data_IF_230725016738
#
_entry.id   IF_230725016738
#
_cell.length_a   1.000
_cell.length_b   1.000
_cell.length_c   1.000
_cell.angle_alpha   90.00
_cell.angle_beta   90.00
_cell.angle_gamma   90.00
#
_symmetry.space_group_name_H-M   'P 1'
#
loop_
_entity.id
_entity.type
_entity.pdbx_description
1 polymer ?
#
# COMPACT_ATOMS: atom_id res chain seq x y z
N UNK A 1 -35.32 12.16 -59.62
CA UNK A 1 -34.97 11.75 -57.90
C UNK A 1 -33.49 11.88 -57.71
N UNK A 2 -33.00 11.97 -56.70
CA UNK A 2 -31.91 12.62 -56.21
C UNK A 2 -30.78 11.18 -56.08
N UNK A 3 -30.04 10.62 -57.02
CA UNK A 3 -29.47 9.36 -56.71
C UNK A 3 -28.62 9.68 -54.70
N UNK A 4 -28.79 9.09 -53.91
CA UNK A 4 -28.36 8.57 -53.15
C UNK A 4 -27.15 8.67 -53.37
N UNK A 5 -26.08 9.42 -52.93
CA UNK A 5 -24.54 9.66 -53.52
C UNK A 5 -24.25 8.64 -52.55
N UNK A 6 -23.01 7.99 -52.81
CA UNK A 6 -22.69 6.76 -52.01
C UNK A 6 -21.63 7.71 -51.23
N UNK A 7 -22.26 7.84 -49.65
CA UNK A 7 -21.52 8.41 -48.75
C UNK A 7 -20.70 7.17 -47.99
N UNK A 8 -19.56 8.11 -47.36
CA UNK A 8 -18.73 7.04 -46.62
C UNK A 8 -19.31 6.68 -45.59
N UNK A 9 -19.89 5.23 -45.05
CA UNK A 9 -20.25 4.66 -43.96
C UNK A 9 -18.90 4.73 -43.25
N UNK A 10 -18.61 5.23 -41.84
CA UNK A 10 -17.34 4.94 -41.10
C UNK A 10 -17.63 4.28 -40.07
N UNK A 11 -17.57 3.58 -39.08
CA UNK A 11 -17.18 2.54 -38.13
C UNK A 11 -15.88 3.30 -37.50
N UNK A 12 -15.83 3.21 -36.18
CA UNK A 12 -14.41 3.56 -35.26
C UNK A 12 -14.32 2.78 -34.49
N UNK A 13 -13.65 2.00 -33.66
CA UNK A 13 -13.85 1.07 -32.26
C UNK A 13 -12.22 1.78 -31.83
N UNK A 14 -12.43 2.45 -30.76
CA UNK A 14 -10.81 2.77 -29.86
C UNK A 14 -10.93 1.54 -28.56
N UNK A 15 -10.32 2.19 -27.37
CA UNK A 15 -9.78 1.06 -26.39
C UNK A 15 -8.85 1.88 -25.14
N UNK A 16 -8.62 1.15 -24.34
CA UNK A 16 -7.87 1.83 -23.10
C UNK A 16 -6.74 1.30 -23.22
N UNK A 17 -5.84 2.52 -22.58
CA UNK A 17 -4.40 2.53 -22.27
C UNK A 17 -4.05 2.36 -21.22
N UNK A 18 -2.99 1.62 -20.57
CA UNK A 18 -3.37 0.97 -19.06
C UNK A 18 -1.64 1.12 -19.06
N UNK A 19 -1.17 0.62 -18.06
CA UNK A 19 0.29 0.75 -17.55
C UNK A 19 0.69 -0.74 -17.98
N UNK A 20 -0.11 -2.17 -18.03
CA UNK A 20 0.35 -3.33 -19.13
C UNK A 20 0.62 -2.50 -20.62
N UNK A 21 -0.42 -2.63 -21.20
CA UNK A 21 -0.32 -1.77 -22.48
C UNK A 21 -0.51 -0.49 -22.44
N UNK A 22 0.88 0.48 -22.54
CA UNK A 22 0.43 1.78 -22.83
C UNK A 22 0.06 2.09 -24.50
N UNK A 23 -0.43 1.47 -25.00
CA UNK A 23 -0.47 2.09 -26.86
C UNK A 23 -1.90 1.30 -27.08
N UNK A 24 -3.35 1.82 -27.74
CA UNK A 24 -3.87 1.14 -28.56
C UNK A 24 -4.19 1.34 -29.74
N UNK A 25 -4.73 0.32 -30.73
CA UNK A 25 -4.92 0.17 -31.92
C UNK A 25 -6.54 0.43 -32.09
N UNK A 26 -6.42 1.92 -32.99
CA UNK A 26 -7.36 2.28 -33.36
C UNK A 26 -7.94 1.32 -34.68
N UNK A 27 -9.27 1.19 -34.65
CA UNK A 27 -9.67 -0.12 -35.39
C UNK A 27 -10.39 1.13 -36.65
N UNK A 28 -10.79 1.21 -37.94
CA UNK A 28 -11.98 1.52 -38.43
C UNK A 28 -12.15 1.57 -39.83
N UNK A 29 -13.48 1.10 -40.40
CA UNK A 29 -13.92 0.49 -41.05
C UNK A 29 -14.63 1.44 -42.30
N UNK A 30 -14.71 1.37 -43.73
CA UNK A 30 -15.15 2.46 -44.25
C UNK A 30 -16.12 1.91 -45.29
N UNK A 31 -17.32 1.89 -45.93
CA UNK A 31 -18.14 1.07 -46.76
C UNK A 31 -18.72 2.18 -47.43
N UNK A 32 -18.63 2.09 -48.98
CA UNK A 32 -17.58 1.66 -49.56
C UNK A 32 -16.41 1.45 -49.79
N UNK A 33 -15.04 0.73 -49.92
CA UNK A 33 -13.66 0.83 -49.54
C UNK A 33 -13.11 1.52 -50.75
N UNK A 34 -11.68 2.21 -50.60
CA UNK A 34 -10.91 2.64 -51.26
C UNK A 34 -10.79 4.55 -50.66
N UNK A 35 -11.32 5.00 -49.88
CA UNK A 35 -11.43 6.49 -48.88
C UNK A 35 -10.05 6.58 -48.91
N UNK A 36 -9.51 7.57 -48.72
CA UNK A 36 -7.79 8.16 -48.00
C UNK A 36 -8.52 8.69 -47.09
N UNK A 37 -7.74 7.95 -45.78
CA UNK A 37 -7.82 7.89 -44.53
C UNK A 37 -7.48 9.42 -43.88
N UNK A 38 -7.70 10.30 -43.00
CA UNK A 38 -7.14 11.34 -41.98
C UNK A 38 -7.41 11.33 -40.88
N UNK A 39 -6.79 10.81 -40.02
CA UNK A 39 -6.85 10.80 -38.54
C UNK A 39 -6.28 12.06 -37.91
N UNK A 40 -7.04 13.11 -36.94
CA UNK A 40 -6.23 13.65 -36.20
C UNK A 40 -6.90 13.53 -34.67
N UNK A 41 -6.16 14.18 -33.59
CA UNK A 41 -6.13 13.81 -32.07
C UNK A 41 -5.36 14.82 -31.51
N UNK A 42 -5.12 14.25 -29.89
CA UNK A 42 -4.75 14.82 -28.54
C UNK A 42 -3.17 15.19 -29.01
N UNK A 43 -2.28 16.28 -28.80
CA UNK A 43 -0.97 16.73 -28.78
C UNK A 43 -0.38 16.66 -30.54
N UNK A 44 -1.45 17.13 -31.53
CA UNK A 44 -1.04 17.52 -32.60
C UNK A 44 -0.95 15.95 -33.55
N UNK A 45 -1.68 14.81 -32.99
CA UNK A 45 -1.67 13.85 -33.88
C UNK A 45 -2.04 13.98 -34.85
N UNK A 46 -1.33 13.18 -36.16
CA UNK A 46 -2.34 13.28 -37.45
C UNK A 46 -1.70 11.83 -38.10
N UNK A 47 -2.28 10.98 -38.60
CA UNK A 47 -2.12 9.96 -39.28
C UNK A 47 -2.68 9.28 -40.61
N UNK A 48 -2.41 8.61 -41.22
CA UNK A 48 -2.72 8.11 -43.03
C UNK A 48 -3.40 6.64 -42.80
N UNK A 49 -2.77 5.83 -41.92
CA UNK A 49 -3.24 4.69 -41.54
C UNK A 49 -4.66 4.39 -41.70
N UNK A 50 -5.64 3.26 -41.32
CA UNK A 50 -6.85 3.33 -41.76
C UNK A 50 -6.58 2.52 -39.82
N UNK A 51 -5.67 1.34 -39.48
CA UNK A 51 -5.21 1.49 -38.29
C UNK A 51 -4.54 2.12 -37.40
N UNK A 52 -4.28 3.28 -37.01
CA UNK A 52 -3.12 3.92 -36.27
C UNK A 52 -2.90 3.32 -35.09
N UNK A 53 -1.75 3.27 -34.33
CA UNK A 53 -1.22 3.08 -33.08
C UNK A 53 -1.13 4.43 -32.32
N UNK A 54 -2.10 4.40 -31.11
CA UNK A 54 -1.94 5.74 -30.33
C UNK A 54 -1.40 5.11 -28.95
N UNK A 55 -0.40 6.27 -27.96
CA UNK A 55 -0.19 6.59 -26.75
C UNK A 55 -0.71 6.82 -25.70
N UNK A 56 -1.81 8.31 -26.56
CA UNK A 56 -2.09 9.41 -26.10
C UNK A 56 -3.61 9.02 -25.53
N UNK A 57 -4.04 9.25 -24.55
CA UNK A 57 -6.01 9.37 -24.15
C UNK A 57 -6.12 10.44 -24.79
N UNK A 58 -7.41 9.98 -25.23
CA UNK A 58 -8.29 11.29 -25.87
C UNK A 58 -9.32 10.75 -27.34
N UNK A 59 -10.21 12.04 -27.99
CA UNK A 59 -10.70 11.56 -28.90
C UNK A 59 -10.25 11.41 -30.30
N UNK A 60 -9.86 10.67 -31.39
CA UNK A 60 -9.45 10.41 -32.41
C UNK A 60 -10.44 10.64 -33.30
N UNK A 61 -10.16 12.01 -34.47
CA UNK A 61 -11.28 12.18 -35.03
C UNK A 61 -10.86 11.41 -36.35
N UNK A 62 -11.09 10.59 -37.07
CA UNK A 62 -11.25 10.40 -38.65
C UNK A 62 -12.00 10.68 -39.53
N UNK A 63 -11.29 11.53 -40.31
CA UNK A 63 -12.02 12.30 -41.81
C UNK A 63 -11.82 11.06 -42.74
N UNK A 64 -12.73 10.32 -43.67
CA UNK A 64 -12.48 9.66 -44.99
C UNK A 64 -13.10 10.44 -46.18
N UNK A 65 -12.02 10.47 -47.18
CA UNK A 65 -12.37 10.74 -48.57
C UNK A 65 -12.61 9.70 -49.19
N UNK A 66 -13.85 9.28 -50.30
CA UNK A 66 -13.81 8.95 -51.03
C UNK A 66 -13.52 9.18 -52.36
N UNK A 67 -13.24 8.05 -53.75
CA UNK A 67 -12.84 8.89 -54.49
C UNK A 67 -13.57 9.56 -55.71
N UNK A 68 -15.30 9.50 -55.29
CA UNK A 68 -16.34 10.05 -55.80
C UNK A 68 -16.57 11.79 -55.18
N UNK A 69 -14.84 12.18 -53.79
CA UNK A 69 -14.92 13.09 -53.40
C UNK A 69 -16.08 13.54 -51.99
N UNK A 70 -16.89 11.87 -51.98
CA UNK A 70 -18.03 12.46 -50.38
C UNK A 70 -16.33 12.38 -49.76
N UNK A 71 -17.40 13.04 -48.35
CA UNK A 71 -16.49 12.22 -47.30
C UNK A 71 -17.02 12.17 -45.91
N UNK A 72 -16.78 11.81 -44.97
CA UNK A 72 -17.59 11.43 -44.00
C UNK A 72 -16.44 11.72 -42.53
N UNK A 73 -16.82 11.79 -41.35
CA UNK A 73 -16.11 11.31 -39.92
C UNK A 73 -16.73 10.56 -38.85
N UNK A 74 -15.63 10.29 -38.04
CA UNK A 74 -16.29 9.31 -36.82
C UNK A 74 -15.21 9.52 -36.24
N UNK A 75 -15.34 9.50 -34.83
CA UNK A 75 -14.70 9.05 -33.80
C UNK A 75 -14.38 7.85 -32.91
N UNK A 76 -13.11 7.98 -32.82
CA UNK A 76 -12.32 6.84 -32.12
C UNK A 76 -12.16 7.42 -30.71
N UNK A 77 -12.50 6.48 -29.58
CA UNK A 77 -11.89 7.63 -28.27
C UNK A 77 -10.46 6.30 -27.77
N UNK A 78 -9.63 6.91 -27.41
CA UNK A 78 -8.67 6.32 -26.34
C UNK A 78 -9.01 6.50 -24.83
N UNK A 79 -9.00 5.77 -24.17
CA UNK A 79 -9.32 6.02 -22.91
C UNK A 79 -7.77 5.74 -22.34
N UNK A 80 -7.61 6.06 -20.96
CA UNK A 80 -6.58 5.91 -20.31
C UNK A 80 -7.33 5.21 -18.60
N UNK A 81 -6.63 4.18 -18.69
CA UNK A 81 -6.40 3.84 -17.31
C UNK A 81 -5.55 3.18 -17.02
N UNK A 82 -4.30 4.36 -16.22
CA UNK A 82 -3.26 4.51 -16.08
C UNK A 82 -3.14 5.16 -14.45
N UNK A 83 -4.10 4.68 -13.71
CA UNK A 83 -4.12 5.25 -12.16
C UNK A 83 -3.67 4.05 -11.66
N UNK A 84 -2.82 4.66 -11.01
CA UNK A 84 -1.87 3.77 -9.36
C UNK A 84 -2.79 3.53 -8.94
N UNK A 85 -2.95 2.09 -7.80
CA UNK A 85 -3.74 1.94 -6.80
C UNK A 85 -3.28 2.83 -5.28
N UNK A 86 -3.86 3.41 -4.68
CA UNK A 86 -3.63 3.56 -3.36
C UNK A 86 -3.34 2.46 -2.24
N UNK A 87 -2.08 3.13 -1.70
CA UNK A 87 -2.10 1.47 -0.74
C UNK A 87 -1.34 2.33 1.04
N UNK A 88 -1.57 1.16 1.54
CA UNK A 88 -1.17 1.69 3.09
C UNK A 88 -0.71 0.38 3.30
N UNK A 89 0.82 0.48 4.30
CA UNK A 89 1.34 -0.64 4.87
C UNK A 89 1.27 -0.53 6.16
N UNK A 90 0.77 -1.40 6.99
CA UNK A 90 0.77 -1.17 8.83
C UNK A 90 1.55 -2.56 8.98
N UNK A 91 2.21 -2.43 10.21
CA UNK A 91 2.89 -3.40 11.02
C UNK A 91 2.74 -3.18 12.41
N UNK A 92 2.34 -4.04 13.49
CA UNK A 92 2.49 -4.67 14.53
C UNK A 92 3.83 -4.83 15.34
N UNK A 93 3.64 -4.67 16.48
CA UNK A 93 5.11 -5.15 16.88
C UNK A 93 5.37 -6.55 18.16
N UNK A 94 6.57 -6.59 17.93
CA UNK A 94 6.67 -7.73 18.39
C UNK A 94 6.96 -7.42 20.43
N UNK A 95 6.56 -8.52 20.92
CA UNK A 95 6.89 -8.22 22.48
C UNK A 95 7.47 -9.30 23.19
N UNK A 96 7.53 -9.02 24.23
CA UNK A 96 7.56 -10.75 25.07
C UNK A 96 6.69 -11.24 25.36
N UNK A 97 4.94 -10.91 25.07
CA UNK A 97 4.17 -11.54 25.32
C UNK A 97 3.63 -12.26 23.73
N UNK A 98 3.93 -11.72 22.90
CA UNK A 98 3.59 -11.69 21.25
C UNK A 98 5.20 -12.08 20.54
N UNK A 99 5.36 -13.19 19.68
CA UNK A 99 6.33 -13.68 19.11
C UNK A 99 6.03 -13.54 17.73
N UNK A 100 4.99 -12.76 17.22
CA UNK A 100 4.56 -12.85 16.01
C UNK A 100 4.05 -11.36 15.65
N UNK A 101 4.35 -10.35 14.95
CA UNK A 101 3.90 -9.63 14.31
C UNK A 101 3.16 -9.96 13.10
N UNK A 102 1.60 -8.95 13.39
CA UNK A 102 0.69 -8.66 11.99
C UNK A 102 1.36 -7.77 10.96
N UNK A 103 1.26 -8.65 9.75
CA UNK A 103 1.66 -7.47 8.39
C UNK A 103 0.40 -6.97 7.58
N UNK A 104 -0.35 -5.96 7.55
CA UNK A 104 -1.65 -5.46 6.88
C UNK A 104 -1.08 -4.54 6.03
N UNK A 105 -1.43 -5.12 4.17
CA UNK A 105 -1.94 -3.85 3.28
C UNK A 105 -3.52 -3.34 2.74
N UNK A 106 -3.76 -2.31 2.81
CA UNK A 106 -4.76 -2.04 2.89
C UNK A 106 -4.78 -1.02 1.50
N UNK A 107 -5.62 -1.26 0.64
CA UNK A 107 -5.59 -0.83 -0.77
C UNK A 107 -6.95 -0.30 -1.45
N UNK A 108 -6.77 0.50 -2.33
CA UNK A 108 -7.60 0.87 -3.31
C UNK A 108 -7.35 0.80 -4.86
N UNK A 109 -7.83 0.19 -5.65
CA UNK A 109 -8.76 -0.60 -5.60
C UNK A 109 -8.90 -2.25 -4.92
N UNK A 110 -9.54 -2.50 -4.64
CA UNK A 110 -9.92 -3.60 -4.04
C UNK A 110 -9.49 -5.10 -4.31
N UNK A 111 -9.07 -4.90 -5.62
CA UNK A 111 -8.50 -6.47 -6.58
C UNK A 111 -7.44 -6.51 -6.90
N UNK A 112 -6.78 -5.08 -5.74
CA UNK A 112 -5.56 -5.29 -6.79
C UNK A 112 -4.43 -6.90 -5.40
N UNK A 113 -3.39 -6.98 -6.41
CA UNK A 113 -2.49 -8.07 -6.08
C UNK A 113 -1.32 -7.78 -5.46
N UNK A 114 -1.39 -8.13 -3.97
CA UNK A 114 -0.27 -7.72 -3.48
C UNK A 114 1.16 -8.98 -3.61
N UNK A 115 2.51 -8.13 -3.19
CA UNK A 115 3.76 -8.95 -2.82
C UNK A 115 4.43 -8.36 -1.59
N UNK A 116 4.37 -8.64 -0.96
CA UNK A 116 5.36 -8.64 0.65
C UNK A 116 7.09 -9.19 0.47
N UNK A 117 7.45 -7.80 0.67
CA UNK A 117 9.41 -8.38 1.06
C UNK A 117 9.98 -7.91 2.33
N UNK A 118 10.65 -8.76 2.48
CA UNK A 118 11.21 -8.11 4.24
C UNK A 118 12.59 -9.62 4.33
N UNK A 119 13.00 -8.74 6.01
CA UNK A 119 14.32 -9.51 6.13
C UNK A 119 13.86 -10.74 6.03
N UNK A 120 14.96 -11.66 6.17
CA UNK A 120 15.55 -12.98 5.61
C UNK A 120 14.61 -13.50 4.41
N UNK A 121 14.50 -13.39 3.86
CA UNK A 121 14.15 -13.50 2.28
C UNK A 121 12.70 -13.45 2.19
N UNK A 122 11.62 -13.00 3.52
CA UNK A 122 10.59 -12.94 3.27
C UNK A 122 9.74 -12.21 2.27
N UNK A 123 8.49 -13.67 2.26
CA UNK A 123 8.04 -12.91 0.60
C UNK A 123 6.66 -13.82 0.90
N UNK A 124 5.44 -12.67 1.01
CA UNK A 124 4.19 -12.91 0.77
C UNK A 124 3.45 -12.46 0.05
N UNK A 125 2.65 -13.36 -0.67
CA UNK A 125 1.06 -12.95 -1.43
C UNK A 125 0.02 -12.20 -0.78
N UNK A 126 -0.19 -12.56 0.73
CA UNK A 126 -1.35 -12.52 1.21
C UNK A 126 -1.42 -10.73 1.64
N UNK A 127 -2.54 -10.06 1.58
CA UNK A 127 -3.27 -8.77 2.06
C UNK A 127 -2.58 -9.09 3.53
N UNK A 128 -3.41 -9.76 3.98
CA UNK A 128 -2.79 -9.81 5.56
C UNK A 128 -1.78 -10.78 6.16
N UNK A 129 -0.78 -10.64 6.65
CA UNK A 129 0.33 -11.83 7.16
C UNK A 129 0.91 -11.91 7.89
N UNK A 130 1.63 -12.53 8.65
CA UNK A 130 2.45 -12.55 10.16
C UNK A 130 3.58 -12.31 9.54
N UNK A 131 4.43 -12.22 10.75
CA UNK A 131 6.47 -12.20 10.73
C UNK A 131 6.82 -12.65 12.43
N UNK A 132 8.06 -12.48 12.25
CA UNK A 132 8.69 -13.27 13.28
C UNK A 132 9.78 -12.46 13.72
N UNK A 133 10.41 -11.88 12.73
CA UNK A 133 11.52 -10.87 12.62
C UNK A 133 11.16 -9.45 12.76
N UNK A 134 12.25 -8.84 13.15
CA UNK A 134 12.07 -7.34 13.40
C UNK A 134 12.77 -7.04 11.91
N UNK A 135 12.07 -5.70 11.34
CA UNK A 135 13.05 -4.91 10.40
C UNK A 135 11.84 -4.15 9.36
N UNK A 136 12.38 -3.58 7.93
CA UNK A 136 11.20 -3.21 7.07
C UNK A 136 10.53 -4.02 6.30
N UNK A 137 9.48 -4.03 6.22
CA UNK A 137 9.18 -4.70 5.40
C UNK A 137 8.10 -4.16 4.19
N UNK A 138 8.51 -4.15 2.62
CA UNK A 138 8.07 -3.70 1.34
C UNK A 138 6.86 -4.38 0.67
N UNK A 139 5.36 -3.78 1.04
CA UNK A 139 4.71 -4.28 -0.07
C UNK A 139 4.41 -3.84 -1.26
N UNK A 140 4.53 -4.65 -2.55
CA UNK A 140 3.93 -3.47 -3.97
C UNK A 140 2.57 -4.25 -4.10
N UNK A 141 1.91 -3.10 -4.40
CA UNK A 141 0.41 -3.50 -4.53
C UNK A 141 0.11 -3.60 -6.55
N UNK A 142 -0.34 -4.18 -7.14
CA UNK A 142 -0.39 -4.27 -8.36
C UNK A 142 -2.11 -3.87 -8.77
N UNK A 143 -2.44 -3.43 -9.19
CA UNK A 143 -3.97 -3.18 -9.81
C UNK A 143 -4.23 -3.75 -11.26
N UNK A 144 -5.31 -4.33 -11.75
CA UNK A 144 -5.60 -4.63 -12.90
C UNK A 144 -5.49 -3.99 -13.83
N UNK A 145 -5.00 -2.39 -14.07
CA UNK A 145 -4.46 -2.07 -14.93
C UNK A 145 -3.29 -2.19 -15.19
N UNK A 146 -2.33 -2.83 -14.29
CA UNK A 146 -0.59 -3.36 -14.16
C UNK A 146 0.49 -2.36 -12.94
N UNK A 147 -0.88 -0.80 -12.91
CA UNK A 147 0.27 -0.09 -12.05
C UNK A 147 0.21 -0.94 -11.25
N UNK A 148 1.52 0.10 -10.41
CA UNK A 148 2.26 -0.75 -9.29
C UNK A 148 2.12 0.42 -8.16
N UNK A 149 2.21 0.23 -6.96
CA UNK A 149 2.43 1.37 -5.67
C UNK A 149 3.01 0.36 -4.40
N UNK A 150 4.01 1.30 -3.76
CA UNK A 150 5.18 0.72 -2.68
C UNK A 150 4.83 1.21 -1.53
N UNK A 151 4.65 0.41 -0.66
CA UNK A 151 4.33 1.24 0.55
C UNK A 151 4.93 -0.06 1.61
N UNK A 152 5.87 0.95 2.63
CA UNK A 152 6.47 0.11 3.78
C UNK A 152 5.83 -0.03 5.21
N UNK A 153 6.28 -1.06 5.73
CA UNK A 153 5.97 -0.89 7.06
C UNK A 153 7.02 -1.11 8.05
N UNK A 154 7.11 -1.08 9.39
CA UNK A 154 8.51 -1.58 10.24
C UNK A 154 7.87 -2.19 11.40
N UNK A 155 8.20 -3.43 11.26
CA UNK A 155 8.52 -4.46 12.67
C UNK A 155 9.47 -4.14 14.20
N UNK A 156 8.63 -3.71 14.76
CA UNK A 156 9.55 -3.23 15.86
C UNK A 156 9.68 -4.32 17.32
N UNK A 157 10.51 -4.48 17.92
CA UNK A 157 10.73 -5.53 19.14
C UNK A 157 10.75 -4.14 20.26
N UNK A 158 9.09 -4.54 20.85
CA UNK A 158 9.17 -3.71 22.02
C UNK A 158 9.14 -4.41 22.91
N UNK A 159 10.77 -4.35 23.37
CA UNK A 159 11.05 -4.77 25.08
C UNK A 159 10.21 -3.47 25.42
N UNK A 160 9.36 -3.57 26.63
CA UNK A 160 9.16 -3.13 28.17
C UNK A 160 10.01 -2.69 28.71
N UNK A 161 10.28 -1.53 29.36
CA UNK A 161 11.88 -1.16 29.81
C UNK A 161 11.68 -2.11 30.83
N UNK A 162 13.00 -2.89 31.23
CA UNK A 162 13.51 -3.17 32.19
C UNK A 162 13.20 -2.57 33.58
N UNK A 163 12.17 -2.92 34.25
CA UNK A 163 11.70 -2.28 35.63
C UNK A 163 12.99 -2.14 36.53
N UNK A 164 12.98 -1.17 37.26
CA UNK A 164 14.07 -0.56 38.01
C UNK A 164 13.54 -0.91 39.34
N UNK A 165 14.17 -1.29 39.72
CA UNK A 165 13.81 -2.26 41.70
C UNK A 165 14.78 -0.97 42.07
N UNK A 166 14.92 0.23 42.55
CA UNK A 166 15.63 0.64 43.25
C UNK A 166 15.13 0.90 44.53
N UNK A 167 15.97 -0.12 45.99
CA UNK A 167 15.97 -0.02 46.89
C UNK A 167 16.62 0.99 47.87
N UNK A 168 16.80 1.90 47.40
CA UNK A 168 17.70 3.55 47.48
C UNK A 168 19.12 3.26 47.89
N UNK A 169 19.91 4.12 48.47
CA UNK A 169 21.17 3.64 49.23
C UNK A 169 21.30 2.98 49.93
N UNK A 170 22.88 2.61 50.09
CA UNK A 170 22.78 1.61 51.60
C UNK A 170 22.76 2.69 52.90
N UNK A 171 22.03 2.35 53.66
CA UNK A 171 21.54 2.89 54.71
C UNK A 171 22.24 2.88 56.05
N UNK A 172 23.06 3.36 56.32
CA UNK A 172 23.97 2.58 58.25
C UNK A 172 22.73 3.28 59.22
N UNK A 173 22.12 2.70 59.59
CA UNK A 173 21.25 2.78 61.05
C UNK A 173 21.64 2.45 62.39
N UNK A 174 21.65 3.75 63.18
CA UNK A 174 22.28 3.35 64.73
C UNK A 174 21.16 2.51 65.18
N UNK A 175 22.07 1.48 66.10
CA UNK A 175 21.08 1.16 67.61
C UNK A 175 19.89 1.61 67.89
N UNK A 176 18.65 0.85 67.55
CA UNK A 176 17.41 2.04 67.87
C UNK A 176 16.99 2.57 67.05
N UNK A 177 17.30 2.89 65.91
CA UNK A 177 16.59 3.63 64.60
C UNK A 177 15.53 2.95 64.21
N UNK A 178 13.98 3.63 64.02
CA UNK A 178 12.93 2.79 63.30
C UNK A 178 13.31 3.78 62.09
N UNK A 179 13.58 2.90 61.07
CA UNK A 179 13.27 3.04 59.52
C UNK A 179 12.10 2.03 58.60
N UNK A 180 11.32 2.92 57.93
CA UNK A 180 10.38 2.50 56.69
C UNK A 180 10.67 2.50 55.55
N UNK A 181 11.54 1.71 55.03
CA UNK A 181 11.92 1.87 53.62
C UNK A 181 10.98 1.63 52.55
N UNK A 182 10.70 2.99 51.67
CA UNK A 182 9.65 2.42 50.94
C UNK A 182 10.34 2.09 49.38
N UNK A 183 10.25 1.00 48.64
CA UNK A 183 10.55 0.73 47.79
C UNK A 183 9.74 1.82 46.73
N UNK A 184 10.55 2.67 46.04
CA UNK A 184 9.59 3.01 44.71
C UNK A 184 10.14 1.71 43.41
N UNK A 185 8.61 1.62 42.61
CA UNK A 185 8.42 1.28 42.02
C UNK A 185 7.77 1.94 40.59
N UNK A 186 7.80 1.99 38.95
CA UNK A 186 7.54 2.25 38.12
C UNK A 186 6.17 1.26 37.90
N UNK A 187 6.25 0.14 38.23
CA UNK A 187 4.94 -0.78 38.12
C UNK A 187 3.65 -0.01 38.68
N UNK A 188 2.18 -0.23 37.77
CA UNK A 188 0.81 -0.29 38.24
C UNK A 188 0.85 -1.09 38.91
N UNK A 189 -0.43 -0.84 40.28
CA UNK A 189 -0.32 -1.44 41.83
C UNK A 189 -0.62 -2.60 41.38
N UNK A 190 -1.42 -2.98 40.34
CA UNK A 190 -1.99 -4.65 40.05
C UNK A 190 -0.78 -5.56 39.86
N UNK A 191 0.79 -5.61 39.44
CA UNK A 191 1.36 -6.58 38.76
C UNK A 191 2.61 -6.72 40.06
N UNK A 192 2.13 -6.26 41.74
CA UNK A 192 3.38 -6.90 42.22
C UNK A 192 2.07 -7.20 43.70
N UNK A 193 2.07 -8.77 44.54
CA UNK A 193 1.39 -9.27 45.13
C UNK A 193 1.87 -8.42 46.87
N UNK A 194 3.40 -8.94 46.79
CA UNK A 194 4.06 -8.84 48.13
C UNK A 194 5.51 -8.67 47.99
N UNK A 195 6.20 -7.60 48.93
CA UNK A 195 7.37 -7.34 48.90
C UNK A 195 8.12 -7.72 50.29
N UNK A 196 8.69 -9.38 50.12
CA UNK A 196 9.46 -9.84 51.44
C UNK A 196 11.07 -9.36 51.90
N UNK A 197 10.63 -8.47 52.62
CA UNK A 197 12.08 -8.12 53.31
C UNK A 197 12.90 -9.48 54.42
N UNK A 198 13.80 -9.63 53.40
CA UNK A 198 15.02 -11.07 54.24
C UNK A 198 15.83 -9.94 55.45
N UNK A 199 16.23 -9.52 56.40
CA UNK A 199 16.80 -9.58 57.03
C UNK A 199 18.41 -10.48 57.34
N UNK A 200 19.64 -9.82 57.33
CA UNK A 200 20.64 -10.72 57.11
C UNK A 200 20.55 -11.47 58.52
N UNK A 201 20.88 -12.60 59.38
CA UNK A 201 21.07 -13.54 60.36
C UNK A 201 21.53 -12.97 61.92
N UNK A 202 22.33 -11.80 61.68
CA UNK A 202 22.53 -11.12 62.80
C UNK A 202 21.68 -10.01 62.77
N UNK A 203 20.79 -9.81 62.11
CA UNK A 203 20.31 -8.39 62.65
C UNK A 203 18.63 -8.64 63.43
N UNK A 204 18.00 -8.20 64.23
CA UNK A 204 16.95 -8.27 65.10
C UNK A 204 16.31 -7.06 64.85
N UNK A 205 15.61 -6.96 63.71
CA UNK A 205 14.62 -6.33 62.97
C UNK A 205 13.47 -7.14 63.23
N UNK A 206 12.19 -6.31 64.44
CA UNK A 206 11.07 -6.60 64.30
C UNK A 206 10.26 -6.36 63.14
N UNK A 207 9.53 -7.46 62.14
CA UNK A 207 8.86 -7.24 61.27
C UNK A 207 7.78 -6.60 61.42
N UNK A 208 7.56 -5.18 61.32
CA UNK A 208 6.39 -4.46 61.76
C UNK A 208 5.58 -5.12 60.93
N UNK A 209 4.38 -5.81 61.96
CA UNK A 209 3.32 -6.27 60.88
C UNK A 209 1.97 -4.92 61.08
N UNK A 210 2.34 -3.47 60.93
CA UNK A 210 1.43 -2.89 60.66
C UNK A 210 1.27 -2.52 59.28
N UNK A 211 0.57 -2.68 58.13
CA UNK A 211 0.73 -2.26 56.88
C UNK A 211 -0.63 -1.82 56.44
N UNK A 212 -0.40 -0.50 57.50
CA UNK A 212 -1.86 0.56 57.08
C UNK A 212 -1.28 1.88 56.06
#
# INVERSE_FOLDING_TARGET
MANDADFPLITTTGGTITCIEPFVTLLASVNPPGGIWQWTGPMNFTSTQSNPQVSNAGEYLLTVTLPNGCSASAVAVAEADTSAPEVVAIAGNLTCRSDSAKLEALFSPADCSVLWTGPDAFISTSATTTTTDTGVYVVVATAQNGCTTIAEATVYAMNQPAWMLSLGPDLLVETNELIAPRPQTDLPVQQWSEIDWTFPPATIGNPCTDCN
#
